data_IF_437104875185
#
_entry.id   IF_437104875185
#
_cell.length_a   1.000
_cell.length_b   1.000
_cell.length_c   1.000
_cell.angle_alpha   90.00
_cell.angle_beta   90.00
_cell.angle_gamma   90.00
#
_symmetry.space_group_name_H-M   'P 1'
#
loop_
_entity.id
_entity.type
_entity.pdbx_description
1 polymer ?
#
# COMPACT_ATOMS: atom_id res chain seq x y z
N UNK A 1 0.33 -3.86 -11.55
CA UNK A 1 0.91 -2.36 -10.96
C UNK A 1 1.26 -1.90 -12.17
N UNK A 2 1.46 -0.52 -12.70
CA UNK A 2 2.46 0.13 -13.74
C UNK A 2 3.83 -0.09 -13.62
N UNK A 3 4.22 -0.22 -14.54
CA UNK A 3 5.87 0.13 -13.96
C UNK A 3 6.37 1.85 -14.31
N UNK A 4 7.14 2.20 -13.53
CA UNK A 4 7.85 3.43 -13.80
C UNK A 4 7.97 3.97 -15.13
N UNK A 5 8.57 3.14 -15.92
CA UNK A 5 8.84 3.59 -17.31
C UNK A 5 7.68 3.75 -18.13
N UNK A 6 6.20 2.81 -17.60
CA UNK A 6 5.02 3.19 -18.64
C UNK A 6 4.60 4.03 -17.81
N UNK A 7 4.45 4.66 -16.61
CA UNK A 7 4.31 6.51 -15.63
C UNK A 7 4.96 7.31 -16.00
N UNK A 8 6.25 7.57 -16.55
CA UNK A 8 6.94 8.16 -16.80
C UNK A 8 6.10 9.16 -18.42
N UNK A 9 6.57 7.99 -19.44
CA UNK A 9 5.65 8.04 -20.47
C UNK A 9 4.36 8.76 -20.89
N UNK A 10 3.75 7.90 -19.91
CA UNK A 10 1.79 8.56 -19.71
C UNK A 10 1.83 10.09 -19.44
N UNK A 11 2.65 10.39 -18.22
CA UNK A 11 2.73 11.36 -17.47
C UNK A 11 3.59 12.85 -18.37
N UNK A 12 4.40 12.46 -19.55
CA UNK A 12 4.96 12.96 -20.43
C UNK A 12 3.89 13.69 -21.21
N UNK A 13 2.88 12.27 -21.88
CA UNK A 13 1.86 12.78 -22.76
C UNK A 13 0.63 13.19 -22.24
N UNK A 14 0.71 13.27 -20.82
CA UNK A 14 -0.18 14.51 -20.71
C UNK A 14 -0.34 15.50 -20.29
N UNK A 15 1.31 15.75 -19.93
CA UNK A 15 1.31 17.05 -19.65
C UNK A 15 1.77 17.85 -21.15
N UNK A 16 2.41 17.11 -22.35
CA UNK A 16 1.97 17.53 -23.93
C UNK A 16 0.77 18.28 -24.05
N UNK A 17 -0.19 17.01 -23.93
CA UNK A 17 -1.17 17.42 -24.52
C UNK A 17 -2.18 18.52 -23.36
N UNK A 18 -1.86 19.10 -22.67
CA UNK A 18 -2.33 19.68 -21.64
C UNK A 18 -3.77 18.84 -20.72
N UNK A 19 -3.60 17.66 -20.14
CA UNK A 19 -5.05 16.84 -20.19
C UNK A 19 -4.58 17.36 -18.34
N UNK A 20 -6.14 18.16 -17.83
CA UNK A 20 -6.08 18.29 -16.41
C UNK A 20 -7.34 17.24 -16.19
N UNK A 21 -6.65 16.11 -15.42
CA UNK A 21 -7.13 15.56 -14.45
C UNK A 21 -6.76 14.94 -13.51
N UNK A 22 -7.32 15.00 -12.62
CA UNK A 22 -6.72 14.35 -11.20
C UNK A 22 -6.62 12.70 -11.03
N UNK A 23 -5.01 12.12 -10.87
CA UNK A 23 -5.40 10.64 -11.40
C UNK A 23 -4.52 9.62 -10.16
N UNK A 24 -4.98 8.50 -9.70
CA UNK A 24 -4.20 7.45 -8.98
C UNK A 24 -3.54 6.57 -10.05
N UNK A 25 -2.54 6.04 -9.27
CA UNK A 25 -2.01 5.00 -9.70
C UNK A 25 -1.95 3.36 -8.71
N UNK A 26 -1.74 2.75 -8.93
CA UNK A 26 -0.73 1.51 -8.56
C UNK A 26 -0.11 0.78 -9.06
N UNK A 27 1.20 1.08 -8.04
CA UNK A 27 2.87 0.93 -8.50
C UNK A 27 3.48 -0.43 -7.35
N UNK A 28 4.66 -0.81 -8.04
CA UNK A 28 5.51 -1.29 -7.12
C UNK A 28 6.25 -0.44 -7.42
N UNK A 29 7.30 -0.79 -5.89
CA UNK A 29 8.73 0.10 -6.01
C UNK A 29 9.31 -0.33 -6.85
N UNK A 30 10.45 0.43 -7.37
CA UNK A 30 11.63 0.18 -7.84
C UNK A 30 12.62 1.29 -7.79
N UNK A 31 13.74 0.69 -7.96
CA UNK A 31 14.80 1.64 -7.70
C UNK A 31 15.20 2.88 -8.82
N UNK A 32 14.58 3.05 -10.17
CA UNK A 32 14.11 4.24 -11.04
C UNK A 32 13.63 5.06 -10.74
N UNK A 33 12.64 5.06 -9.73
CA UNK A 33 12.10 6.22 -9.24
C UNK A 33 12.42 7.32 -8.34
N UNK A 34 13.05 8.30 -9.16
CA UNK A 34 13.87 8.78 -8.90
C UNK A 34 13.01 10.50 -8.23
N UNK A 35 13.44 11.53 -7.54
CA UNK A 35 12.93 12.91 -7.22
C UNK A 35 12.21 13.60 -8.74
N UNK A 36 12.58 12.99 -10.29
CA UNK A 36 12.26 13.77 -11.39
C UNK A 36 11.32 13.16 -11.90
N UNK A 37 11.23 11.37 -11.83
CA UNK A 37 10.01 11.28 -12.09
C UNK A 37 8.42 11.80 -11.28
N UNK A 38 8.83 11.63 -10.08
CA UNK A 38 7.42 11.69 -9.20
C UNK A 38 7.10 13.22 -9.43
N UNK A 39 7.99 14.11 -9.58
CA UNK A 39 7.78 15.62 -9.63
C UNK A 39 6.88 15.56 -11.48
N UNK A 40 7.41 14.45 -12.30
CA UNK A 40 6.69 14.79 -13.24
C UNK A 40 5.31 14.12 -13.45
N UNK A 41 5.03 12.91 -12.38
CA UNK A 41 4.19 12.38 -11.89
C UNK A 41 2.71 13.12 -11.21
N UNK A 42 3.52 14.16 -10.63
CA UNK A 42 2.79 15.23 -9.66
C UNK A 42 2.31 16.63 -10.56
N UNK A 43 3.19 17.01 -11.54
CA UNK A 43 2.86 17.77 -12.72
C UNK A 43 2.05 17.29 -13.63
N UNK A 44 1.45 16.40 -13.79
CA UNK A 44 0.98 15.44 -15.01
C UNK A 44 -0.42 15.10 -14.08
N UNK A 45 -0.88 15.88 -12.61
CA UNK A 45 -1.91 15.50 -12.16
C UNK A 45 -2.10 14.14 -11.23
N UNK A 46 -1.18 13.52 -11.34
CA UNK A 46 -0.99 12.18 -9.82
C UNK A 46 -1.08 12.98 -8.37
N UNK A 47 -2.22 12.45 -7.90
CA UNK A 47 -2.10 13.24 -6.82
C UNK A 47 -2.01 12.06 -5.65
N UNK A 48 -2.39 10.35 -6.06
CA UNK A 48 -2.94 9.26 -5.09
C UNK A 48 -1.81 8.22 -5.61
N UNK A 49 -0.50 7.96 -5.14
CA UNK A 49 0.29 6.68 -5.51
C UNK A 49 -0.01 5.08 -4.27
N UNK A 50 -0.61 4.06 -4.86
CA UNK A 50 -0.96 3.24 -3.83
C UNK A 50 0.37 1.42 -4.67
N UNK A 51 0.82 1.62 -3.22
CA UNK A 51 2.36 0.88 -3.09
C UNK A 51 2.20 -0.65 -2.44
N UNK A 52 2.53 -1.69 -3.25
CA UNK A 52 2.02 -2.82 -2.73
C UNK A 52 3.96 -2.73 -2.10
N UNK A 53 3.79 -2.76 -0.55
CA UNK A 53 4.90 -2.55 0.65
C UNK A 53 4.95 -4.71 0.78
N UNK A 54 4.16 -5.18 0.86
CA UNK A 54 3.94 -6.21 1.90
C UNK A 54 4.93 -6.98 2.74
N UNK A 55 5.62 -6.41 3.23
CA UNK A 55 6.34 -6.30 4.27
C UNK A 55 7.54 -5.59 4.38
N UNK A 56 8.12 -4.58 5.15
CA UNK A 56 9.16 -4.02 5.54
C UNK A 56 10.76 -5.11 5.70
N UNK A 57 10.45 -6.53 5.51
CA UNK A 57 11.82 -7.65 5.94
C UNK A 57 12.43 -7.88 4.53
N UNK A 58 13.55 -7.60 4.39
CA UNK A 58 14.46 -8.18 3.18
C UNK A 58 14.32 -9.29 3.24
N UNK A 59 14.85 -10.02 3.71
CA UNK A 59 14.11 -11.90 3.95
C UNK A 59 12.89 -12.53 2.99
N UNK A 60 11.96 -11.61 4.04
CA UNK A 60 10.62 -11.81 3.49
C UNK A 60 10.34 -11.15 2.10
N UNK A 61 10.96 -10.16 1.84
CA UNK A 61 10.28 -9.45 0.33
C UNK A 61 11.28 -10.25 -0.31
N UNK A 62 12.34 -10.75 -0.53
CA UNK A 62 12.67 -11.96 -1.40
C UNK A 62 12.12 -13.33 -1.14
N UNK A 63 11.45 -13.71 -0.17
CA UNK A 63 10.59 -15.08 -0.67
C UNK A 63 9.63 -14.58 -1.27
N UNK A 64 9.15 -13.54 -0.94
CA UNK A 64 7.96 -13.00 -1.99
C UNK A 64 8.54 -12.90 -3.64
N UNK A 65 9.42 -12.95 -3.95
CA UNK A 65 9.89 -12.31 -5.07
C UNK A 65 9.91 -11.25 -5.68
N UNK A 66 9.75 -10.33 -4.23
CA UNK A 66 8.90 -9.14 -5.01
C UNK A 66 9.77 -8.05 -5.53
N UNK A 67 11.08 -7.97 -5.55
CA UNK A 67 12.14 -7.38 -7.15
C UNK A 67 12.80 -6.03 -5.82
N UNK A 68 12.40 -6.10 -4.97
CA UNK A 68 12.86 -4.35 -4.08
C UNK A 68 13.76 -5.18 -2.55
N UNK A 69 14.10 -3.92 -2.20
CA UNK A 69 14.65 -4.10 -0.42
C UNK A 69 13.73 -2.69 0.23
N UNK A 70 13.93 -2.99 1.65
CA UNK A 70 13.01 -2.08 2.33
C UNK A 70 13.67 -0.75 2.20
N UNK A 71 14.62 -0.39 1.63
CA UNK A 71 15.67 1.14 1.56
C UNK A 71 14.93 1.78 0.65
N UNK A 72 14.78 0.74 -1.13
CA UNK A 72 14.07 1.15 -2.05
C UNK A 72 12.39 1.87 -1.54
N UNK A 73 11.92 0.72 -0.66
CA UNK A 73 10.58 0.84 -0.41
C UNK A 73 10.61 2.73 0.20
N UNK A 74 11.17 2.94 1.59
CA UNK A 74 11.66 4.30 2.18
C UNK A 74 11.97 5.18 1.06
N UNK A 75 13.33 5.06 0.52
CA UNK A 75 13.37 5.89 -0.45
C UNK A 75 11.99 6.62 -1.23
N UNK A 76 11.54 5.79 -1.72
CA UNK A 76 10.29 6.03 -2.69
C UNK A 76 9.12 7.06 -2.01
N UNK A 77 9.06 6.10 -0.87
CA UNK A 77 8.27 6.84 -0.18
C UNK A 77 8.35 8.37 0.39
N UNK A 78 9.53 8.27 0.77
CA UNK A 78 9.96 9.88 1.01
C UNK A 78 9.99 10.53 -0.38
N UNK A 79 10.47 10.36 -1.57
CA UNK A 79 10.74 11.17 -2.42
C UNK A 79 9.36 11.05 -3.02
N UNK A 80 7.97 10.48 -3.00
CA UNK A 80 6.52 10.57 -3.34
C UNK A 80 5.87 11.36 -2.58
N UNK A 81 6.65 11.93 -1.44
CA UNK A 81 5.65 12.54 0.04
C UNK A 81 6.23 14.18 -0.35
N UNK A 82 7.74 14.09 -0.56
CA UNK A 82 8.20 15.22 -0.83
C UNK A 82 8.06 16.27 -2.06
N UNK A 83 7.36 14.99 -3.12
CA UNK A 83 6.87 15.83 -4.66
C UNK A 83 5.48 16.16 -4.31
N UNK A 84 4.61 16.18 -3.15
CA UNK A 84 3.33 16.73 -2.70
C UNK A 84 2.39 15.17 -3.00
N UNK A 85 2.68 14.27 -3.42
CA UNK A 85 1.68 13.45 -3.83
C UNK A 85 1.28 12.32 -2.65
N UNK A 86 -0.04 12.16 -1.97
CA UNK A 86 -0.25 11.33 -1.38
C UNK A 86 -0.04 9.84 -1.29
N UNK A 87 0.97 8.87 -0.91
CA UNK A 87 1.46 7.76 -0.82
C UNK A 87 0.27 6.73 0.18
N UNK A 88 -0.07 5.95 0.03
CA UNK A 88 -0.97 4.30 0.41
C UNK A 88 -0.10 3.08 0.26
N UNK A 89 0.72 2.34 1.29
CA UNK A 89 0.93 1.09 1.13
C UNK A 89 0.26 0.07 1.32
N UNK A 90 0.34 -1.62 1.02
CA UNK A 90 -0.15 -2.37 1.17
C UNK A 90 0.44 -3.13 1.82
N UNK A 91 -0.04 -3.62 2.99
CA UNK A 91 1.02 -4.94 3.31
C UNK A 91 0.23 -6.03 3.95
N UNK A 92 1.02 -7.28 4.83
CA UNK A 92 0.23 -8.40 4.92
C UNK A 92 1.02 -8.24 6.20
N UNK A 93 0.33 -9.48 7.19
CA UNK A 93 1.07 -10.22 8.22
C UNK A 93 0.93 -11.92 8.12
N UNK A 94 1.75 -12.89 8.04
CA UNK A 94 1.33 -14.00 8.12
C UNK A 94 1.90 -14.91 7.13
N UNK A 95 2.99 -13.89 6.00
CA UNK A 95 3.15 -15.06 5.09
C UNK A 95 4.36 -16.22 5.23
N UNK A 96 4.29 -16.97 4.24
CA UNK A 96 4.45 -18.72 5.12
C UNK A 96 6.34 -17.77 5.69
N UNK A 97 7.01 -18.93 6.28
CA UNK A 97 7.79 -18.70 6.99
C UNK A 97 8.22 -17.53 7.73
N UNK A 98 7.32 -16.23 7.68
CA UNK A 98 7.61 -14.86 8.54
C UNK A 98 7.39 -15.01 9.41
N UNK A 99 8.25 -15.00 10.35
CA UNK A 99 8.21 -14.88 11.96
C UNK A 99 7.67 -13.26 12.84
N UNK A 100 7.22 -13.59 13.87
CA UNK A 100 7.05 -12.56 14.82
C UNK A 100 8.27 -11.24 14.76
N UNK A 101 8.90 -11.35 15.06
CA UNK A 101 10.35 -10.68 15.31
C UNK A 101 10.41 -9.91 13.44
N UNK A 102 9.81 -10.53 12.46
CA UNK A 102 10.44 -9.81 10.95
C UNK A 102 8.99 -8.92 11.01
N UNK A 103 7.43 -9.86 11.41
CA UNK A 103 6.41 -8.74 11.24
C UNK A 103 6.38 -7.80 12.28
N UNK A 104 7.61 -7.54 13.00
CA UNK A 104 7.62 -6.48 14.42
C UNK A 104 8.69 -5.46 13.40
N UNK A 105 9.30 -5.97 12.72
CA UNK A 105 10.26 -4.91 12.06
C UNK A 105 9.58 -3.80 10.77
N UNK A 106 8.22 -4.33 10.18
CA UNK A 106 7.48 -3.84 9.43
C UNK A 106 6.31 -3.03 10.03
N UNK A 107 6.04 -3.12 11.11
CA UNK A 107 5.34 -2.19 12.03
C UNK A 107 6.14 -1.19 12.60
N UNK A 108 7.15 -1.51 13.06
CA UNK A 108 8.14 -0.66 13.13
C UNK A 108 9.02 0.53 11.88
N UNK A 109 9.02 -0.09 11.13
CA UNK A 109 8.94 0.41 9.79
C UNK A 109 8.00 1.74 9.59
N UNK A 110 6.65 1.36 9.66
CA UNK A 110 5.89 1.94 9.53
C UNK A 110 5.82 3.63 10.45
N UNK A 111 5.74 3.02 11.76
CA UNK A 111 6.06 3.84 12.87
C UNK A 111 7.31 4.81 13.09
N UNK A 112 8.49 4.69 12.45
CA UNK A 112 9.50 5.28 12.11
C UNK A 112 9.90 6.40 10.70
N UNK A 113 8.59 5.80 10.28
CA UNK A 113 8.26 6.38 8.52
C UNK A 113 7.32 7.48 8.78
N UNK A 114 6.39 7.71 9.66
CA UNK A 114 5.22 8.55 10.00
C UNK A 114 5.18 10.01 9.43
N UNK A 115 6.35 10.31 9.01
CA UNK A 115 6.55 12.03 8.16
C UNK A 115 6.35 11.70 6.74
N UNK A 116 6.62 10.91 6.23
CA UNK A 116 6.48 10.23 4.62
C UNK A 116 5.55 9.18 4.43
N UNK A 117 4.85 8.31 5.37
CA UNK A 117 3.85 7.19 4.86
C UNK A 117 2.55 8.14 5.74
N UNK A 118 1.84 8.64 4.59
CA UNK A 118 0.43 9.06 4.99
C UNK A 118 -0.56 8.49 5.22
N UNK A 119 -1.14 6.79 4.18
CA UNK A 119 -1.69 5.76 4.77
C UNK A 119 -1.44 3.88 4.20
N UNK A 120 -1.68 3.21 4.82
CA UNK A 120 -1.84 2.14 5.17
C UNK A 120 -2.82 1.13 4.79
N UNK A 121 -2.91 -0.22 4.28
CA UNK A 121 -3.89 -0.93 4.40
C UNK A 121 -3.30 -2.52 4.97
N UNK A 122 -3.36 -2.90 6.53
CA UNK A 122 -2.52 -3.70 6.87
C UNK A 122 -3.99 -5.21 6.96
N UNK A 123 -3.28 -6.54 6.43
CA UNK A 123 -4.14 -7.36 6.08
C UNK A 123 -3.26 -8.39 6.45
N UNK A 124 -4.15 -9.84 6.98
CA UNK A 124 -3.20 -11.41 7.46
C UNK A 124 -3.25 -11.35 5.70
N UNK A 125 -1.67 -12.50 5.56
CA UNK A 125 -1.73 -12.93 4.24
C UNK A 125 -3.00 -13.94 4.24
N UNK A 126 -3.28 -13.90 2.99
CA UNK A 126 -4.60 -14.84 2.29
C UNK A 126 -3.93 -15.67 1.19
N UNK A 127 -3.86 -17.26 1.30
CA UNK A 127 -3.19 -18.04 -0.18
C UNK A 127 -4.16 -17.93 -1.37
N UNK A 128 -4.19 -17.42 -1.92
CA UNK A 128 -4.77 -17.29 -3.58
C UNK A 128 -4.77 -18.56 -3.99
N UNK A 129 -5.59 -19.38 -4.57
CA UNK A 129 -5.27 -20.19 -6.05
C UNK A 129 -4.57 -20.09 -6.77
N UNK A 130 -4.29 -19.13 -7.49
CA UNK A 130 -4.03 -18.33 -8.90
C UNK A 130 -2.50 -18.26 -8.31
N UNK A 131 -2.18 -18.40 -6.98
CA UNK A 131 -0.96 -17.82 -6.85
C UNK A 131 0.27 -18.68 -6.91
N UNK A 132 1.85 -18.00 -7.17
CA UNK A 132 2.80 -19.41 -6.70
C UNK A 132 3.13 -19.86 -5.72
N UNK A 133 2.40 -19.57 -4.51
CA UNK A 133 2.62 -19.81 -3.38
C UNK A 133 1.51 -21.22 -3.70
N UNK A 134 0.29 -21.23 -4.31
CA UNK A 134 -0.43 -22.15 -4.21
C UNK A 134 -0.11 -23.16 -5.00
N UNK A 135 0.12 -22.64 -6.63
CA UNK A 135 0.91 -23.82 -7.09
C UNK A 135 2.06 -24.62 -6.89
N UNK A 136 3.25 -23.76 -5.86
CA UNK A 136 4.63 -24.56 -5.50
C UNK A 136 4.76 -24.41 -3.98
N UNK A 137 3.80 -24.73 -3.13
CA UNK A 137 3.27 -24.75 -2.04
C UNK A 137 4.98 -24.96 -1.19
N UNK A 138 5.49 -26.39 -1.36
CA UNK A 138 6.68 -26.28 -0.47
C UNK A 138 8.17 -25.53 -1.32
N UNK A 139 7.78 -24.40 -2.12
CA UNK A 139 8.88 -23.45 -2.54
C UNK A 139 8.92 -22.54 -1.09
N UNK A 140 7.73 -22.75 -0.58
CA UNK A 140 7.05 -21.42 0.88
C UNK A 140 7.32 -22.08 1.54
N UNK A 141 7.69 -23.40 2.19
CA UNK A 141 7.59 -24.25 3.05
C UNK A 141 5.64 -24.49 3.43
N UNK A 142 5.24 -24.22 2.76
CA UNK A 142 3.39 -24.91 3.27
C UNK A 142 3.54 -26.23 3.11
N UNK A 143 2.96 -26.68 4.66
CA UNK A 143 2.65 -27.93 4.29
C UNK A 143 1.51 -28.66 3.71
N UNK A 144 0.45 -28.12 4.13
CA UNK A 144 -1.05 -28.28 4.16
C UNK A 144 -1.74 -26.77 3.61
N UNK A 145 -2.38 -27.24 2.53
CA UNK A 145 -3.52 -26.27 1.98
C UNK A 145 -4.72 -26.82 2.84
N UNK A 146 -5.66 -25.89 3.24
CA UNK A 146 -6.80 -26.37 3.94
C UNK A 146 -7.81 -25.74 2.57
N UNK A 147 -8.63 -27.26 2.32
CA UNK A 147 -9.46 -27.00 1.20
C UNK A 147 -11.32 -27.16 1.97
N UNK A 148 -11.70 -26.40 1.68
CA UNK A 148 -13.50 -26.33 2.48
C UNK A 148 -14.30 -27.00 1.18
N UNK A 149 -14.69 -28.14 1.63
CA UNK A 149 -15.70 -28.60 0.23
C UNK A 149 -16.89 -27.61 0.24
N UNK A 150 -17.48 -27.09 1.23
CA UNK A 150 -18.70 -25.86 1.44
C UNK A 150 -18.08 -24.48 0.94
N UNK A 151 -16.91 -24.74 0.28
CA UNK A 151 -15.99 -23.08 -0.17
C UNK A 151 -15.70 -23.63 -1.52
N UNK A 152 -16.43 -24.55 -2.49
CA UNK A 152 -14.93 -24.67 -3.62
C UNK A 152 -14.86 -23.59 -4.55
N UNK A 153 -15.80 -22.33 -4.14
CA UNK A 153 -15.94 -21.67 -4.94
C UNK A 153 -14.70 -20.11 -4.19
N UNK A 154 -13.92 -20.47 -3.00
CA UNK A 154 -13.34 -19.78 -2.10
C UNK A 154 -11.87 -19.59 -3.06
N UNK A 155 -11.34 -18.24 -3.50
CA UNK A 155 -10.45 -18.01 -3.91
C UNK A 155 -9.36 -18.02 -3.02
N UNK A 156 -9.63 -17.56 -1.98
CA UNK A 156 -8.60 -17.13 -0.39
C UNK A 156 -8.69 -18.55 0.25
N UNK A 157 -7.87 -19.03 0.74
CA UNK A 157 -7.53 -20.87 1.59
C UNK A 157 -6.56 -20.23 2.58
N UNK A 158 -6.94 -21.19 3.30
CA UNK A 158 -5.69 -21.24 4.81
C UNK A 158 -4.86 -22.28 4.68
N UNK A 159 -3.91 -21.87 5.28
CA UNK A 159 -2.94 -22.88 5.08
C UNK A 159 -2.03 -23.43 6.18
N UNK A 160 -0.85 -24.40 6.46
CA UNK A 160 -0.42 -24.56 7.26
C UNK A 160 1.26 -24.45 7.06
N UNK A 161 1.84 -23.82 7.52
CA UNK A 161 3.34 -23.46 7.48
C UNK A 161 4.04 -24.38 8.38
N UNK A 162 5.08 -25.01 7.79
CA UNK A 162 5.82 -25.83 9.07
C UNK A 162 6.82 -24.79 9.73
N UNK A 163 7.00 -23.55 9.32
CA UNK A 163 7.59 -22.40 10.59
C UNK A 163 6.94 -21.30 10.26
N UNK A 164 7.38 -20.23 10.95
CA UNK A 164 6.56 -18.98 10.67
C UNK A 164 5.66 -18.46 11.75
N UNK A 165 5.05 -17.85 11.85
CA UNK A 165 3.50 -17.39 12.26
C UNK A 165 2.36 -18.15 12.30
N UNK A 166 2.07 -18.33 13.30
CA UNK A 166 0.60 -18.82 12.74
C UNK A 166 -0.84 -18.10 12.68
N UNK A 167 -1.57 -18.28 11.99
CA UNK A 167 -2.73 -17.32 11.54
C UNK A 167 -3.62 -16.47 12.56
N UNK A 168 -3.51 -17.23 13.75
CA UNK A 168 -3.76 -16.28 15.04
C UNK A 168 -2.92 -15.07 15.37
N UNK A 169 -1.38 -15.41 15.25
CA UNK A 169 -0.40 -14.85 15.84
C UNK A 169 -0.26 -13.44 14.80
N UNK A 170 -0.41 -13.63 12.96
CA UNK A 170 -0.32 -13.15 12.24
C UNK A 170 -1.96 -12.32 12.43
N UNK A 171 -2.75 -12.41 13.20
CA UNK A 171 -4.11 -11.51 13.54
C UNK A 171 -4.21 -10.68 14.65
N UNK A 172 -3.09 -11.09 15.02
CA UNK A 172 -2.61 -10.28 16.47
C UNK A 172 -1.62 -9.40 16.20
N UNK A 173 -0.65 -9.70 15.60
CA UNK A 173 0.40 -8.73 14.46
C UNK A 173 -0.30 -7.56 13.69
N UNK A 174 -1.77 -8.16 13.30
CA UNK A 174 -2.13 -6.90 12.12
C UNK A 174 -2.98 -6.21 12.98
N UNK A 175 -3.81 -6.29 14.43
CA UNK A 175 -4.46 -6.11 15.12
C UNK A 175 -3.58 -5.04 16.04
N UNK A 176 -2.06 -5.33 16.51
CA UNK A 176 -1.28 -4.38 16.67
C UNK A 176 -0.80 -2.97 15.79
N UNK A 177 -0.91 -3.60 14.69
CA UNK A 177 -0.36 -2.65 13.57
C UNK A 177 -1.72 -1.61 13.59
N UNK A 178 -3.17 -2.01 13.58
CA UNK A 178 -4.16 -1.19 13.47
C UNK A 178 -4.20 -0.39 14.84
N UNK A 179 -3.93 -0.62 15.97
CA UNK A 179 -3.94 0.35 17.21
C UNK A 179 -2.98 1.36 16.83
N UNK A 180 -1.48 1.07 16.39
CA UNK A 180 -0.71 1.86 16.11
C UNK A 180 -1.20 3.09 15.30
N UNK A 181 -2.15 2.55 14.26
CA UNK A 181 -2.57 3.50 13.22
C UNK A 181 -3.34 4.44 13.63
N UNK A 182 -4.38 4.10 14.55
CA UNK A 182 -5.22 4.59 15.55
C UNK A 182 -4.57 5.54 16.08
N UNK A 183 -3.37 5.13 16.68
CA UNK A 183 -2.81 5.75 17.81
C UNK A 183 -2.05 7.20 17.10
N UNK A 184 -1.33 6.55 15.64
CA UNK A 184 -0.24 7.92 15.60
C UNK A 184 -0.01 8.21 14.40
N UNK A 185 -1.58 7.67 13.77
CA UNK A 185 -2.36 8.99 12.11
C UNK A 185 -3.30 9.59 12.33
N UNK A 186 -3.29 10.88 12.79
CA UNK A 186 -4.57 11.97 12.98
C UNK A 186 -5.58 11.31 11.68
N UNK A 187 -5.30 10.99 10.76
CA UNK A 187 -5.88 11.26 9.14
C UNK A 187 -6.34 10.15 9.02
N UNK A 188 -6.75 9.03 10.18
CA UNK A 188 -7.07 7.52 9.68
C UNK A 188 -8.46 7.78 9.65
N UNK A 189 -9.01 8.97 10.31
CA UNK A 189 -10.68 8.52 10.61
C UNK A 189 -11.63 9.24 8.87
N UNK A 190 -10.31 9.52 8.53
CA UNK A 190 -10.22 10.22 6.53
C UNK A 190 -10.46 8.95 6.10
N UNK A 191 -9.12 8.36 5.96
CA UNK A 191 -8.43 7.78 5.25
C UNK A 191 -9.01 5.89 4.97
N UNK A 192 -9.32 6.04 6.32
CA UNK A 192 -9.97 4.28 6.75
C UNK A 192 -11.39 3.95 6.46
N UNK A 193 -12.32 5.57 6.22
CA UNK A 193 -13.47 4.64 5.76
C UNK A 193 -14.13 5.54 4.81
N UNK A 194 -13.05 6.40 3.85
CA UNK A 194 -13.26 6.39 2.48
C UNK A 194 -13.34 5.29 1.58
N UNK A 195 -13.78 4.68 0.77
CA UNK A 195 -13.04 4.12 -0.73
C UNK A 195 -12.20 4.73 -1.60
N UNK A 196 -11.18 3.72 -1.45
CA UNK A 196 -10.03 4.63 -2.23
C UNK A 196 -10.41 5.54 -3.64
N UNK A 197 -10.87 4.86 -4.17
CA UNK A 197 -11.71 6.34 -5.65
C UNK A 197 -12.13 7.23 -5.31
N UNK A 198 -12.66 7.21 -3.82
CA UNK A 198 -13.49 8.45 -3.38
C UNK A 198 -12.27 9.42 -2.65
N UNK A 199 -11.58 8.44 -2.40
CA UNK A 199 -10.50 9.16 -1.76
C UNK A 199 -9.78 10.45 -2.39
N UNK A 200 -9.52 9.57 -3.65
CA UNK A 200 -8.80 10.67 -5.08
C UNK A 200 -9.72 11.73 -4.63
N UNK A 201 -10.95 12.24 -5.19
CA UNK A 201 -11.69 12.81 -5.47
C UNK A 201 -11.30 13.69 -3.79
N UNK A 202 -11.70 13.24 -2.79
CA UNK A 202 -10.98 14.02 -1.47
C UNK A 202 -9.89 15.06 -1.64
N UNK A 203 -8.26 14.29 -2.46
CA UNK A 203 -7.31 14.88 -2.55
C UNK A 203 -7.58 15.97 -3.46
N UNK A 204 -8.41 15.92 -4.74
CA UNK A 204 -8.42 16.60 -5.88
C UNK A 204 -9.38 17.77 -5.24
N UNK A 205 -10.45 18.05 -3.94
CA UNK A 205 -10.67 18.63 -3.77
C UNK A 205 -10.73 19.46 -2.31
N UNK A 206 -9.62 18.98 -1.90
CA UNK A 206 -8.93 19.39 -0.21
C UNK A 206 -7.71 19.53 -0.73
N UNK A 207 -7.26 19.10 -1.60
CA UNK A 207 -5.77 18.76 -1.77
C UNK A 207 -4.75 17.66 -0.14
N UNK A 208 -3.53 17.61 -0.17
CA UNK A 208 -3.04 17.04 0.90
C UNK A 208 -3.16 17.65 2.30
N UNK A 209 -2.87 19.06 2.12
CA UNK A 209 -2.95 19.63 3.62
C UNK A 209 -3.67 19.82 4.67
N UNK A 210 -4.95 19.28 4.01
CA UNK A 210 -5.78 19.28 4.10
C UNK A 210 -6.03 18.49 4.91
N UNK A 211 -5.74 17.38 5.65
CA UNK A 211 -5.44 16.16 5.91
C UNK A 211 -4.52 15.50 7.23
N UNK A 212 -3.89 17.10 7.69
CA UNK A 212 -3.40 17.20 8.39
C UNK A 212 -4.04 17.82 10.15
N UNK A 213 -5.70 17.42 10.25
CA UNK A 213 -6.66 17.77 10.78
C UNK A 213 -7.51 16.02 10.79
N UNK A 214 -8.30 16.34 12.00
CA UNK A 214 -9.39 15.00 12.11
C UNK A 214 -10.35 15.40 10.98
N UNK A 215 -10.95 16.75 10.80
CA UNK A 215 -11.96 16.92 9.93
C UNK A 215 -11.68 17.49 8.60
N UNK A 216 -12.33 17.48 7.25
CA UNK A 216 -12.16 18.44 6.15
C UNK A 216 -12.19 19.84 6.70
N UNK A 217 -11.17 20.44 6.06
CA UNK A 217 -11.27 21.92 6.01
C UNK A 217 -12.93 22.43 6.11
N UNK A 218 -13.44 23.36 6.76
CA UNK A 218 -14.84 23.98 6.64
C UNK A 218 -14.56 24.77 5.27
N UNK A 219 -15.64 24.49 4.94
CA UNK A 219 -16.37 24.94 3.39
C UNK A 219 -16.92 26.48 3.43
N UNK A 220 -15.80 27.50 2.38
CA UNK A 220 -16.73 28.59 1.56
C UNK A 220 -16.95 27.74 0.75
N UNK A 221 -18.73 28.07 0.80
CA UNK A 221 -19.85 27.77 0.08
C UNK A 221 -19.36 28.33 -1.85
N UNK A 222 -18.64 27.20 -2.31
CA UNK A 222 -18.80 27.63 -3.46
C UNK A 222 -19.69 26.16 -4.34
N UNK A 223 -20.80 26.68 -5.03
CA UNK A 223 -22.16 26.25 -5.25
C UNK A 223 -20.67 25.61 -6.81
N UNK A 224 -20.68 24.55 -6.72
CA UNK A 224 -20.26 23.70 -7.89
C UNK A 224 -21.32 23.37 -8.85
N UNK A 225 -21.61 23.61 -9.97
CA UNK A 225 -22.87 23.62 -11.52
C UNK A 225 -24.10 23.98 -10.38
N UNK A 226 -24.18 25.61 -11.78
CA UNK A 226 -25.61 25.64 -11.42
C UNK A 226 -25.74 24.97 -13.15
N UNK A 227 -26.93 24.69 -13.17
CA UNK A 227 -27.72 23.80 -14.42
C UNK A 227 -27.68 24.55 -15.50
#
# INVERSE_FOLDING_TARGET
AVSPHALNDVSELMIERGVEICSLALLKFEKVMDDKLFAKMKKAGFAFLMFGLESANDRVLALIDKGTCKEVERDSLQKSHKAGIWNHTFLFFGFPTETRPEAQETIDFLRDNLDSIHSFGPGVFLLNRDSSCYQYPEKFSIERIIEDPDRNIAMNLDFVSKEGMSREEAGEMNSQCIKMAEELFPSLEMWGTLPREHFLLYLDKFGKEALNGKQPPAEEEKVLCRA
#
